data_IF_819667045020
#
_entry.id   IF_819667045020
#
_cell.length_a   1.000
_cell.length_b   1.000
_cell.length_c   1.000
_cell.angle_alpha   90.00
_cell.angle_beta   90.00
_cell.angle_gamma   90.00
#
_symmetry.space_group_name_H-M   'P 1'
#
loop_
_entity.id
_entity.type
_entity.pdbx_description
1 polymer ?
#
# COMPACT_ATOMS: atom_id res chain seq x y z
N UNK A 1 -32.16 -5.83 -9.68
CA UNK A 1 -32.02 -7.10 -8.66
C UNK A 1 -33.03 -7.14 -7.81
N UNK A 2 -32.88 -8.54 -6.66
CA UNK A 2 -33.98 -8.87 -5.98
C UNK A 2 -33.48 -8.18 -4.59
N UNK A 3 -34.25 -7.61 -3.53
CA UNK A 3 -34.04 -7.46 -2.30
C UNK A 3 -33.04 -8.52 -1.18
N UNK A 4 -33.44 -9.42 -2.18
CA UNK A 4 -32.69 -10.70 -1.38
C UNK A 4 -31.29 -10.65 -1.68
N UNK A 5 -31.28 -10.64 -2.94
CA UNK A 5 -30.18 -10.18 -3.52
C UNK A 5 -28.69 -9.15 -2.34
N UNK A 6 -29.86 -8.13 -2.47
CA UNK A 6 -29.01 -7.14 -1.88
C UNK A 6 -28.35 -7.06 -0.37
N UNK A 7 -29.32 -8.31 0.05
CA UNK A 7 -29.06 -8.87 1.53
C UNK A 7 -27.83 -9.66 1.59
N UNK A 8 -28.12 -10.54 0.80
CA UNK A 8 -26.99 -12.01 0.32
C UNK A 8 -25.84 -10.94 0.03
N UNK A 9 -25.36 -9.79 -0.68
CA UNK A 9 -24.41 -9.73 -1.14
C UNK A 9 -24.01 -8.74 0.03
N UNK A 10 -24.64 -8.01 0.69
CA UNK A 10 -23.95 -7.28 2.34
C UNK A 10 -23.95 -8.21 3.41
N UNK A 11 -24.70 -9.31 3.77
CA UNK A 11 -24.55 -10.52 4.37
C UNK A 11 -23.01 -11.13 3.80
N UNK A 12 -22.86 -11.47 3.04
CA UNK A 12 -21.47 -12.17 2.42
C UNK A 12 -20.10 -11.42 2.81
N UNK A 13 -20.00 -10.08 2.50
CA UNK A 13 -18.81 -9.34 2.66
C UNK A 13 -19.36 -9.25 4.00
N UNK A 14 -19.75 -8.60 4.87
CA UNK A 14 -20.03 -8.36 6.16
C UNK A 14 -19.41 -10.06 7.01
N UNK A 15 -19.68 -11.27 6.56
CA UNK A 15 -19.17 -12.39 6.86
C UNK A 15 -17.85 -12.58 6.72
N UNK A 16 -17.50 -11.86 5.53
CA UNK A 16 -16.29 -12.10 5.13
C UNK A 16 -14.87 -11.76 6.05
N UNK A 17 -15.82 -9.94 6.43
CA UNK A 17 -14.94 -8.98 6.86
C UNK A 17 -14.63 -9.16 8.26
N UNK A 18 -15.96 -9.78 8.95
CA UNK A 18 -15.93 -10.18 10.49
C UNK A 18 -15.03 -11.57 11.02
N UNK A 19 -14.95 -12.53 9.85
CA UNK A 19 -14.03 -13.86 9.71
C UNK A 19 -12.50 -13.32 9.90
N UNK A 20 -12.49 -12.11 8.86
CA UNK A 20 -10.83 -11.87 8.87
C UNK A 20 -10.92 -10.64 10.45
N UNK A 21 -11.29 -10.16 10.80
CA UNK A 21 -11.16 -9.28 11.75
C UNK A 21 -10.87 -10.05 13.05
N UNK A 22 -11.88 -11.08 13.24
CA UNK A 22 -11.58 -11.94 14.47
C UNK A 22 -10.54 -12.94 14.12
N UNK A 23 -9.79 -13.10 13.07
CA UNK A 23 -8.85 -14.00 12.81
C UNK A 23 -9.29 -15.44 13.07
N UNK A 24 -10.94 -15.66 12.62
CA UNK A 24 -11.27 -16.82 12.73
C UNK A 24 -10.48 -18.02 11.32
N UNK A 25 -10.81 -17.63 10.59
CA UNK A 25 -10.12 -18.42 9.50
C UNK A 25 -9.08 -17.43 8.52
N UNK A 26 -7.84 -17.85 7.63
CA UNK A 26 -7.47 -17.66 7.03
C UNK A 26 -8.00 -16.27 5.47
N UNK A 27 -6.98 -14.99 5.86
CA UNK A 27 -7.79 -13.99 4.94
C UNK A 27 -8.15 -14.62 3.48
N UNK A 28 -7.44 -15.32 2.81
CA UNK A 28 -7.17 -15.63 1.04
C UNK A 28 -8.95 -17.12 1.55
N UNK A 29 -8.61 -17.34 2.17
CA UNK A 29 -9.64 -18.31 2.41
C UNK A 29 -11.36 -17.65 2.71
N UNK A 30 -11.39 -16.88 3.59
CA UNK A 30 -12.45 -16.36 4.13
C UNK A 30 -12.84 -15.44 2.38
N UNK A 31 -11.84 -14.97 1.95
CA UNK A 31 -12.50 -14.20 0.58
C UNK A 31 -12.71 -14.94 -0.63
N UNK A 32 -12.22 -16.10 -0.55
CA UNK A 32 -12.64 -17.17 -1.24
C UNK A 32 -13.91 -18.01 -0.83
N UNK A 33 -13.76 -18.16 0.01
CA UNK A 33 -15.65 -17.96 0.13
C UNK A 33 -16.79 -17.44 0.03
N UNK A 34 -16.53 -16.10 0.71
CA UNK A 34 -17.45 -15.32 0.34
C UNK A 34 -17.63 -15.16 -1.63
N UNK A 35 -16.36 -15.09 -2.71
CA UNK A 35 -16.41 -15.29 -3.76
C UNK A 35 -17.19 -16.27 -4.16
N UNK A 36 -16.92 -17.32 -3.51
CA UNK A 36 -17.52 -19.00 -4.03
C UNK A 36 -19.53 -18.81 -3.49
N UNK A 37 -19.43 -18.32 -2.59
CA UNK A 37 -21.49 -17.79 -2.16
C UNK A 37 -21.90 -16.79 -3.09
N UNK A 38 -20.94 -15.90 -3.45
CA UNK A 38 -21.77 -15.19 -4.79
C UNK A 38 -22.09 -15.97 -5.91
N UNK A 39 -20.83 -17.22 -6.18
CA UNK A 39 -21.34 -17.45 -7.62
C UNK A 39 -22.11 -18.46 -7.68
N UNK A 40 -22.38 -19.14 -6.40
CA UNK A 40 -23.25 -20.49 -5.74
C UNK A 40 -24.90 -19.76 -6.10
N UNK A 41 -24.75 -18.65 -5.50
CA UNK A 41 -26.43 -17.78 -5.08
C UNK A 41 -26.91 -17.21 -6.66
N UNK A 42 -25.59 -17.22 -7.67
CA UNK A 42 -26.02 -16.60 -9.44
C UNK A 42 -26.06 -15.09 -9.22
N UNK A 43 -25.27 -14.55 -8.03
CA UNK A 43 -25.51 -12.77 -8.29
C UNK A 43 -23.94 -13.18 -8.83
N UNK A 44 -22.88 -13.42 -9.06
CA UNK A 44 -21.82 -13.29 -10.18
C UNK A 44 -22.07 -14.36 -10.99
N UNK A 45 -21.94 -14.38 -12.44
CA UNK A 45 -21.61 -15.24 -13.21
C UNK A 45 -20.56 -14.96 -14.34
N UNK A 46 -20.73 -15.66 -15.38
CA UNK A 46 -19.77 -15.84 -16.34
C UNK A 46 -19.24 -14.31 -16.84
N UNK A 47 -19.96 -13.05 -17.39
CA UNK A 47 -20.04 -12.32 -17.69
C UNK A 47 -19.45 -11.10 -16.56
N UNK A 48 -19.28 -11.30 -15.31
CA UNK A 48 -18.68 -10.96 -14.47
C UNK A 48 -17.12 -10.93 -14.65
N UNK A 49 -16.49 -12.11 -14.93
CA UNK A 49 -14.89 -12.29 -14.86
C UNK A 49 -14.36 -11.19 -15.70
N UNK A 50 -14.55 -10.52 -17.05
CA UNK A 50 -13.54 -9.87 -17.98
C UNK A 50 -13.99 -8.74 -16.77
N UNK A 51 -14.67 -7.50 -16.12
CA UNK A 51 -15.10 -6.68 -15.37
C UNK A 51 -13.84 -7.17 -14.37
N UNK A 52 -13.85 -7.96 -13.43
CA UNK A 52 -12.72 -8.57 -12.63
C UNK A 52 -11.76 -8.92 -13.35
N UNK A 53 -11.15 -9.29 -13.98
CA UNK A 53 -9.99 -9.15 -14.68
C UNK A 53 -9.35 -7.94 -15.24
N UNK A 54 -10.29 -7.07 -15.89
CA UNK A 54 -9.89 -5.63 -15.90
C UNK A 54 -9.33 -4.61 -14.69
N UNK A 55 -10.01 -4.82 -13.86
CA UNK A 55 -9.92 -3.99 -12.58
C UNK A 55 -8.95 -4.56 -11.53
N UNK A 56 -8.88 -6.12 -11.42
CA UNK A 56 -7.86 -6.25 -10.40
C UNK A 56 -6.51 -6.71 -11.46
N UNK A 57 -6.52 -6.73 -13.04
CA UNK A 57 -5.04 -6.98 -13.38
C UNK A 57 -3.70 -6.26 -13.32
N UNK A 58 -4.03 -5.03 -13.04
CA UNK A 58 -3.18 -3.96 -12.98
C UNK A 58 -2.53 -4.10 -11.73
N UNK A 59 -3.47 -3.88 -10.70
CA UNK A 59 -2.94 -4.15 -9.25
C UNK A 59 -1.99 -5.64 -8.82
N UNK A 60 -2.86 -6.64 -9.22
CA UNK A 60 -2.06 -7.62 -9.17
C UNK A 60 -0.61 -8.32 -10.26
N UNK A 61 -0.97 -7.33 -11.46
CA UNK A 61 0.49 -7.45 -11.70
C UNK A 61 1.69 -6.57 -11.18
N UNK A 62 1.42 -5.23 -10.66
CA UNK A 62 2.25 -4.70 -10.17
C UNK A 62 2.87 -5.17 -8.77
N UNK A 63 1.64 -5.87 -7.77
CA UNK A 63 2.45 -6.62 -6.62
C UNK A 63 3.30 -7.92 -6.66
N UNK A 64 2.56 -8.64 -8.09
CA UNK A 64 3.52 -9.63 -8.52
C UNK A 64 5.02 -9.45 -8.83
N UNK A 65 4.88 -8.30 -10.20
CA UNK A 65 6.74 -7.87 -10.41
C UNK A 65 7.27 -7.08 -9.45
N UNK A 66 6.44 -6.57 -8.53
CA UNK A 66 7.64 -5.87 -7.38
C UNK A 66 8.40 -6.86 -6.26
N UNK A 67 7.32 -7.86 -6.06
CA UNK A 67 7.54 -8.84 -5.05
C UNK A 67 8.80 -9.83 -6.21
N UNK A 68 8.76 -10.32 -6.95
CA UNK A 68 9.85 -10.72 -7.50
C UNK A 68 11.18 -10.02 -8.17
N UNK A 69 11.09 -8.98 -8.18
CA UNK A 69 12.55 -7.98 -8.25
C UNK A 69 12.95 -7.58 -6.85
N UNK A 70 12.19 -7.14 -5.62
CA UNK A 70 12.63 -7.40 -4.45
C UNK A 70 13.29 -8.68 -4.05
N UNK A 71 12.48 -9.94 -4.18
CA UNK A 71 13.23 -10.99 -3.99
C UNK A 71 14.37 -11.13 -4.50
N UNK A 72 14.99 -11.34 -5.28
CA UNK A 72 16.05 -10.93 -6.48
C UNK A 72 16.70 -9.98 -5.75
N UNK A 73 16.75 -8.43 -5.64
CA UNK A 73 17.01 -7.33 -4.69
C UNK A 73 18.26 -8.36 -3.34
N UNK A 74 16.93 -8.86 -2.86
CA UNK A 74 17.17 -9.66 -1.09
C UNK A 74 18.26 -10.71 -1.45
N UNK A 75 18.35 -11.03 -2.42
CA UNK A 75 19.56 -12.21 -2.44
C UNK A 75 21.38 -11.88 -2.48
N UNK A 76 21.01 -10.27 -2.80
CA UNK A 76 22.04 -10.05 -3.78
C UNK A 76 22.70 -9.87 -2.34
N UNK A 77 22.93 -9.85 -1.00
CA UNK A 77 23.26 -9.42 0.45
C UNK A 77 23.56 -7.92 0.16
N UNK A 78 23.08 -6.80 -0.56
CA UNK A 78 22.77 -5.69 -0.11
C UNK A 78 22.64 -5.11 1.10
N UNK A 79 21.66 -6.15 1.37
CA UNK A 79 20.47 -5.42 3.30
C UNK A 79 21.64 -5.88 4.12
N UNK A 80 22.43 -6.56 4.03
CA UNK A 80 23.59 -6.70 5.04
C UNK A 80 24.50 -5.82 5.24
N UNK A 81 24.78 -5.28 3.77
CA UNK A 81 25.87 -4.47 3.58
C UNK A 81 25.22 -3.11 4.14
N UNK A 82 23.86 -2.76 3.95
CA UNK A 82 23.64 -1.55 3.92
C UNK A 82 22.80 -1.88 5.77
N UNK A 83 22.78 -2.53 6.23
CA UNK A 83 22.59 -3.03 7.66
C UNK A 83 23.90 -2.25 8.66
N UNK A 84 25.11 -2.83 7.87
CA UNK A 84 26.46 -2.30 8.79
C UNK A 84 26.88 -0.91 8.54
N UNK A 85 26.28 -0.11 7.33
CA UNK A 85 26.06 1.04 7.28
C UNK A 85 25.32 2.15 7.81
N UNK A 86 24.35 1.66 8.24
CA UNK A 86 23.20 1.98 9.10
C UNK A 86 22.86 1.95 10.39
N UNK A 87 23.74 0.68 10.71
CA UNK A 87 24.41 0.54 12.33
C UNK A 87 25.63 1.90 12.64
N UNK A 88 26.78 1.96 11.52
CA UNK A 88 27.92 2.88 11.78
C UNK A 88 27.11 4.65 11.70
N UNK A 89 26.15 4.80 10.78
CA UNK A 89 25.55 5.65 11.05
C UNK A 89 24.95 6.56 11.79
N UNK A 90 24.05 5.06 12.48
CA UNK A 90 23.33 5.48 13.89
C UNK A 90 24.74 6.32 14.78
N UNK A 91 25.54 6.06 15.33
CA UNK A 91 26.81 6.62 15.77
C UNK A 91 26.41 6.00 17.41
N UNK A 92 25.48 5.11 17.65
CA UNK A 92 25.01 5.01 19.03
C UNK A 92 23.93 5.45 19.28
N UNK A 93 23.74 6.42 18.41
CA UNK A 93 22.02 7.43 19.14
C UNK A 93 21.10 6.95 18.61
N UNK A 94 19.92 6.91 19.82
CA UNK A 94 18.81 6.08 18.92
C UNK A 94 18.09 7.12 18.31
N UNK A 95 18.15 8.49 18.58
CA UNK A 95 18.01 10.25 17.77
C UNK A 95 17.68 9.53 16.41
N UNK A 96 19.41 8.97 15.78
CA UNK A 96 19.68 8.58 14.17
C UNK A 96 18.79 7.62 13.86
N UNK A 97 18.84 6.41 14.87
CA UNK A 97 18.47 5.71 14.55
C UNK A 97 16.81 5.42 13.93
N UNK A 98 16.31 6.02 14.98
CA UNK A 98 14.52 6.88 14.40
C UNK A 98 14.59 7.35 12.61
N UNK A 99 15.47 8.42 13.01
CA UNK A 99 15.34 9.00 11.62
C UNK A 99 16.66 8.56 10.32
N UNK A 100 17.18 7.52 10.53
CA UNK A 100 17.56 6.74 9.83
C UNK A 100 16.70 5.46 8.91
N UNK A 101 15.33 5.08 9.92
CA UNK A 101 14.78 4.17 9.69
C UNK A 101 13.52 5.07 8.44
N UNK A 102 13.45 6.47 8.79
CA UNK A 102 12.67 6.89 7.97
C UNK A 102 13.01 7.03 6.41
N UNK A 103 14.56 7.44 6.73
CA UNK A 103 15.37 8.13 5.50
C UNK A 103 15.61 6.64 4.47
N UNK A 104 15.75 5.53 5.47
CA UNK A 104 15.89 4.04 4.80
C UNK A 104 14.26 3.66 4.23
N UNK A 105 13.64 3.38 4.36
CA UNK A 105 12.22 3.02 4.41
C UNK A 105 11.37 3.61 3.10
N UNK A 106 12.01 5.19 3.25
CA UNK A 106 10.44 6.03 2.30
C UNK A 106 11.16 5.68 0.65
N UNK A 107 12.34 5.71 0.60
CA UNK A 107 13.01 4.98 -1.00
C UNK A 107 12.49 4.09 -1.07
N UNK A 108 12.63 3.26 -0.08
CA UNK A 108 12.67 1.23 -0.45
C UNK A 108 10.84 1.40 -0.87
N UNK A 109 9.84 1.80 -0.40
CA UNK A 109 8.73 1.38 -0.19
C UNK A 109 8.33 2.47 -1.61
N UNK A 110 9.11 3.98 -1.87
CA UNK A 110 8.46 4.20 -3.21
C UNK A 110 8.89 3.43 -4.15
N UNK A 111 9.25 2.61 -4.43
CA UNK A 111 9.26 1.40 -5.33
C UNK A 111 9.09 0.06 -5.52
N UNK A 112 9.11 0.01 -4.14
CA UNK A 112 8.60 -1.75 -3.22
C UNK A 112 7.44 -1.98 -2.67
N UNK A 113 6.85 -3.34 -3.29
CA UNK A 113 5.30 -2.81 -1.80
C UNK A 113 5.52 -2.96 -0.68
N UNK A 114 4.84 -2.38 -0.16
CA UNK A 114 5.16 -1.72 1.71
C UNK A 114 5.19 -3.25 2.63
N UNK A 115 4.72 -4.26 2.47
CA UNK A 115 5.14 -5.91 3.34
C UNK A 115 6.19 -6.18 2.54
N UNK A 116 6.63 -5.94 1.33
CA UNK A 116 7.71 -6.49 0.93
C UNK A 116 9.24 -5.93 1.09
N UNK A 117 8.98 -4.04 1.38
CA UNK A 117 9.61 -3.69 2.14
C UNK A 117 10.10 -3.53 3.46
N UNK A 118 9.02 -4.09 4.31
CA UNK A 118 9.05 -3.98 5.61
C UNK A 118 9.80 -5.33 5.64
N UNK A 119 9.63 -7.03 4.74
CA UNK A 119 10.51 -7.99 5.30
C UNK A 119 11.87 -7.75 4.43
N UNK A 120 12.15 -7.15 3.87
CA UNK A 120 13.73 -7.10 3.33
C UNK A 120 14.49 -6.03 4.11
N UNK A 121 13.93 -4.82 5.25
CA UNK A 121 14.30 -3.73 5.88
C UNK A 121 14.39 -4.48 7.85
N UNK A 122 13.50 -5.32 7.58
CA UNK A 122 13.51 -6.15 9.74
C UNK A 122 14.45 -6.21 10.01
N UNK A 123 15.22 -7.24 8.99
CA UNK A 123 16.69 -7.65 9.68
C UNK A 123 17.35 -6.32 9.93
N UNK A 124 17.41 -5.69 8.73
CA UNK A 124 18.80 -4.53 9.45
C UNK A 124 18.03 -3.86 10.60
N UNK A 125 16.72 -3.75 10.52
CA UNK A 125 16.38 -2.86 12.04
C UNK A 125 16.68 -3.42 12.94
N UNK A 126 15.98 -4.94 13.25
CA UNK A 126 16.05 -6.32 14.40
C UNK A 126 17.67 -5.80 14.79
N UNK A 127 18.80 -6.11 13.45
CA UNK A 127 20.00 -6.51 14.09
C UNK A 127 20.53 -5.29 14.37
N UNK A 128 20.29 -3.95 14.14
CA UNK A 128 20.97 -2.52 14.46
C UNK A 128 20.17 -2.17 16.13
N UNK A 129 18.95 -2.82 16.13
CA UNK A 129 18.53 -2.59 17.50
C UNK A 129 18.84 -3.41 18.64
N UNK A 130 19.94 -4.64 18.05
CA UNK A 130 19.96 -5.72 18.93
C UNK A 130 21.21 -4.96 19.31
N UNK A 131 21.94 -4.61 18.53
CA UNK A 131 23.70 -4.07 18.54
C UNK A 131 23.74 -2.87 19.61
N UNK A 132 22.37 -2.02 19.57
CA UNK A 132 21.93 -0.73 20.98
C UNK A 132 21.67 -1.17 21.82
N UNK A 133 21.77 -2.14 22.07
CA UNK A 133 20.61 -3.03 23.20
C UNK A 133 19.25 -2.42 23.27
N UNK A 134 18.62 -2.12 22.17
CA UNK A 134 16.72 -1.62 22.63
C UNK A 134 15.95 -2.46 21.99
N UNK A 135 14.69 -2.31 22.28
CA UNK A 135 13.62 -2.75 22.01
C UNK A 135 13.48 -2.49 20.37
N UNK A 136 13.61 -3.48 19.65
CA UNK A 136 13.16 -3.07 18.31
C UNK A 136 11.59 -3.55 18.12
N UNK A 137 10.53 -3.36 19.20
CA UNK A 137 9.27 -3.45 18.52
C UNK A 137 8.61 -2.00 17.89
N UNK A 138 9.26 -0.74 18.74
CA UNK A 138 8.65 0.44 18.58
C UNK A 138 9.26 0.97 17.01
N UNK A 139 10.62 0.67 16.86
CA UNK A 139 11.09 0.81 15.51
C UNK A 139 10.42 0.40 14.54
N UNK A 140 10.44 -1.17 14.84
CA UNK A 140 9.61 -1.73 13.62
C UNK A 140 8.04 -1.49 13.75
N UNK A 141 7.66 -1.16 14.38
CA UNK A 141 5.96 -0.60 14.31
C UNK A 141 6.33 0.88 13.34
N UNK A 142 7.28 1.65 13.85
CA UNK A 142 7.62 2.83 12.82
C UNK A 142 7.98 2.40 11.76
N UNK A 143 8.85 1.74 11.18
CA UNK A 143 9.24 0.95 10.12
C UNK A 143 7.90 0.66 9.00
N UNK A 144 6.89 -0.23 9.70
CA UNK A 144 5.71 -0.37 9.19
C UNK A 144 4.67 0.70 8.68
N UNK A 145 4.57 1.71 9.83
CA UNK A 145 3.67 2.86 9.66
C UNK A 145 4.37 3.70 8.20
N UNK A 146 5.82 4.13 8.37
CA UNK A 146 6.49 4.68 6.97
C UNK A 146 6.59 4.32 6.09
N UNK A 147 6.51 2.57 6.07
CA UNK A 147 6.36 2.04 4.47
C UNK A 147 5.18 2.32 4.11
N UNK A 148 4.05 2.28 4.29
CA UNK A 148 2.80 2.37 4.10
C UNK A 148 2.39 3.66 4.13
N UNK A 149 3.01 4.80 4.47
CA UNK A 149 2.87 5.99 3.88
C UNK A 149 3.92 6.61 2.79
N UNK A 150 4.87 5.97 3.18
CA UNK A 150 5.83 6.23 1.81
C UNK A 150 5.38 5.39 0.36
N UNK A 151 4.60 4.22 0.69
CA UNK A 151 3.68 3.95 -0.75
C UNK A 151 3.21 4.97 -1.27
N UNK A 152 2.72 5.83 -1.05
CA UNK A 152 2.22 7.04 -1.24
C UNK A 152 2.89 8.13 -2.32
N UNK A 153 4.01 7.53 -2.17
CA UNK A 153 5.28 8.84 -3.16
C UNK A 153 5.46 8.29 -4.31
N UNK A 154 4.70 7.48 -4.98
CA UNK A 154 4.43 7.14 -6.37
C UNK A 154 3.72 5.96 -6.43
N UNK A 155 3.07 6.19 -7.54
CA UNK A 155 1.84 5.84 -7.55
C UNK A 155 2.12 4.01 -7.54
N UNK A 156 3.14 3.87 -7.77
CA UNK A 156 3.16 1.83 -7.51
C UNK A 156 3.71 1.41 -6.29
N UNK A 157 4.02 2.41 -5.22
CA UNK A 157 4.14 2.31 -4.16
C UNK A 157 3.15 1.82 -3.40
N UNK A 158 1.74 1.59 -3.46
CA UNK A 158 0.67 0.99 -3.10
C UNK A 158 -0.19 0.81 -3.58
N UNK A 159 -0.85 -0.46 -3.42
CA UNK A 159 -1.95 -0.83 -4.54
C UNK A 159 -3.38 -0.19 -4.44
N UNK A 160 -3.62 0.09 -3.38
CA UNK A 160 -4.91 0.83 -2.96
C UNK A 160 -4.59 2.26 -3.98
N UNK A 161 -3.77 2.87 -3.77
CA UNK A 161 -3.31 4.60 -4.63
C UNK A 161 -3.50 4.24 -5.95
N UNK A 162 -2.64 2.87 -6.31
CA UNK A 162 -2.66 2.56 -7.67
C UNK A 162 -4.07 2.57 -8.37
N UNK A 163 -4.93 1.69 -7.65
CA UNK A 163 -6.44 1.60 -7.98
C UNK A 163 -6.87 2.57 -8.14
N UNK A 164 -7.10 3.67 -7.20
CA UNK A 164 -7.64 5.08 -7.59
C UNK A 164 -6.95 5.86 -8.96
N UNK A 165 -6.05 6.22 -8.42
CA UNK A 165 -5.01 6.26 -9.89
C UNK A 165 -5.08 5.61 -11.16
N UNK A 166 -4.69 4.53 -11.24
CA UNK A 166 -5.52 3.99 -12.56
C UNK A 166 -7.10 3.97 -13.08
N UNK A 167 -7.96 4.54 -12.14
CA UNK A 167 -9.44 4.56 -12.47
C UNK A 167 -9.77 5.95 -13.18
N UNK A 168 -8.45 6.89 -12.60
CA UNK A 168 -8.85 8.08 -13.49
C UNK A 168 -8.02 8.56 -14.15
N UNK A 169 -7.07 7.51 -14.44
CA UNK A 169 -6.05 7.67 -15.93
C UNK A 169 -4.82 8.88 -15.07
N UNK A 170 -4.49 8.73 -14.26
CA UNK A 170 -3.25 9.58 -13.89
C UNK A 170 -2.10 8.41 -14.45
N UNK A 171 -1.40 9.16 -14.96
CA UNK A 171 -0.21 8.80 -15.41
C UNK A 171 1.24 8.82 -14.22
N UNK A 172 2.02 8.11 -14.23
CA UNK A 172 3.17 8.41 -13.00
C UNK A 172 3.45 9.75 -12.99
N UNK A 173 3.66 10.15 -14.16
CA UNK A 173 4.16 11.56 -14.19
C UNK A 173 3.53 12.62 -13.19
N UNK A 174 2.22 12.62 -13.55
CA UNK A 174 0.70 13.46 -13.30
C UNK A 174 0.97 13.24 -11.74
N UNK A 175 0.80 11.67 -11.24
CA UNK A 175 1.14 11.17 -10.02
C UNK A 175 2.31 12.34 -9.15
N UNK A 176 3.32 12.05 -9.63
CA UNK A 176 4.27 12.51 -8.99
C UNK A 176 4.74 14.00 -8.77
N UNK A 177 3.67 14.97 -9.63
CA UNK A 177 3.20 16.11 -9.35
C UNK A 177 2.31 16.18 -8.56
N UNK A 178 1.25 15.37 -8.44
CA UNK A 178 0.05 15.90 -7.95
C UNK A 178 -0.59 15.62 -6.73
N UNK A 179 0.33 14.43 -6.37
CA UNK A 179 0.20 13.58 -5.19
C UNK A 179 1.29 13.52 -4.75
N UNK A 180 2.18 12.94 -4.82
CA UNK A 180 3.45 12.33 -4.48
C UNK A 180 4.15 13.79 -3.12
N UNK A 181 3.87 14.56 -3.07
CA UNK A 181 4.07 15.95 -2.55
C UNK A 181 3.29 16.04 -1.04
N UNK A 182 2.15 15.64 -1.57
CA UNK A 182 1.15 14.98 -0.07
C UNK A 182 2.06 13.69 0.47
N UNK A 183 2.67 12.97 0.27
CA UNK A 183 3.03 11.51 0.38
C UNK A 183 4.62 11.88 1.29
N UNK A 184 5.31 12.45 0.58
CA UNK A 184 5.95 13.12 1.80
C UNK A 184 5.97 13.83 2.72
N UNK A 185 4.96 15.15 2.42
CA UNK A 185 4.56 15.44 3.72
C UNK A 185 3.88 14.46 5.25
N UNK A 186 3.19 13.34 4.40
CA UNK A 186 2.75 12.57 5.73
C UNK A 186 3.95 11.57 6.14
N UNK A 187 4.82 11.78 5.25
CA UNK A 187 6.03 10.69 6.03
C UNK A 187 7.14 11.47 6.89
N UNK A 188 7.14 12.77 6.58
CA UNK A 188 7.91 13.78 6.92
C UNK A 188 7.35 14.18 8.61
N UNK A 189 5.65 14.03 8.26
CA UNK A 189 4.67 14.42 10.02
C UNK A 189 4.95 12.90 10.88
N UNK A 190 5.44 12.17 10.40
CA UNK A 190 5.85 10.87 11.32
C UNK A 190 7.22 11.78 12.85
N UNK A 191 8.42 12.29 11.37
CA UNK A 191 9.72 13.03 12.93
C UNK A 191 9.08 13.82 13.46
N UNK A 192 8.51 14.79 13.68
CA UNK A 192 8.30 15.38 15.39
C UNK A 192 7.38 14.70 16.17
N UNK A 193 6.94 13.22 15.89
CA UNK A 193 6.54 12.32 16.61
C UNK A 193 7.41 11.53 17.36
N UNK A 194 8.67 11.44 16.74
CA UNK A 194 9.35 10.20 17.36
C UNK A 194 9.76 10.47 18.61
N UNK A 195 9.94 11.92 19.00
CA UNK A 195 10.39 12.10 20.81
C UNK A 195 9.52 11.84 21.57
N UNK A 196 8.34 11.69 21.21
CA UNK A 196 6.93 11.76 21.46
C UNK A 196 6.77 10.56 22.04
N UNK A 197 6.80 9.65 21.17
CA UNK A 197 6.38 8.20 21.47
C UNK A 197 6.92 7.31 21.22
N UNK A 198 8.29 7.77 21.25
CA UNK A 198 9.78 6.48 21.78
C UNK A 198 10.59 7.56 22.24
N UNK A 199 10.25 8.03 23.73
CA UNK A 199 11.42 8.84 24.60
C UNK A 199 12.70 8.23 24.67
N UNK A 200 11.97 7.15 25.36
CA UNK A 200 13.57 6.28 25.91
C UNK A 200 14.54 5.88 24.66
N UNK A 201 14.54 5.52 23.40
CA UNK A 201 14.93 5.25 22.15
C UNK A 201 15.92 6.56 21.61
N UNK A 202 14.76 7.41 21.51
CA UNK A 202 15.19 8.61 21.40
C UNK A 202 16.08 9.73 21.84
N UNK A 203 16.01 9.15 23.74
CA UNK A 203 17.28 9.84 24.00
C UNK A 203 18.22 8.92 24.16
N UNK A 204 18.54 7.61 23.86
CA UNK A 204 19.51 6.79 24.10
C UNK A 204 20.42 7.12 23.61
N UNK A 205 22.09 6.99 24.30
CA UNK A 205 23.23 6.72 23.67
C UNK A 205 24.15 5.82 23.90
N UNK A 206 24.87 4.45 23.04
CA UNK A 206 25.59 3.55 23.54
C UNK A 206 27.15 3.98 22.80
N UNK A 207 27.78 3.76 23.10
CA UNK A 207 29.35 3.79 22.93
C UNK A 207 29.01 2.19 22.04
N UNK A 208 29.52 2.47 20.42
CA UNK A 208 29.78 1.10 19.54
C UNK A 208 30.73 0.64 19.63
N UNK A 209 31.06 -0.96 19.60
CA UNK A 209 32.44 -1.13 19.86
C UNK A 209 33.24 -1.44 18.48
N UNK A 210 34.61 -0.75 18.67
CA UNK A 210 35.61 0.14 17.94
C UNK A 210 35.72 -0.83 16.47
N UNK A 211 35.44 -2.32 16.04
CA UNK A 211 35.69 -3.06 14.84
C UNK A 211 34.98 -3.89 14.58
N UNK A 212 33.46 -4.00 13.67
CA UNK A 212 32.93 -5.24 13.30
C UNK A 212 33.67 -5.23 12.16
N UNK A 213 33.91 -6.68 11.43
CA UNK A 213 34.22 -7.01 9.76
C UNK A 213 33.26 -6.66 9.07
N UNK A 214 34.01 -5.32 7.99
CA UNK A 214 32.53 -4.91 6.72
C UNK A 214 32.09 -6.47 6.28
N UNK A 215 30.74 -6.00 6.47
CA UNK A 215 30.24 -7.32 5.41
C UNK A 215 30.50 -6.48 3.85
N UNK A 216 31.09 -7.66 3.31
CA UNK A 216 31.49 -7.77 1.50
C UNK A 216 30.47 -8.23 0.84
N UNK A 217 30.18 -7.78 0.04
CA UNK A 217 29.48 -8.04 -1.41
C UNK A 217 29.94 -9.43 -1.81
N UNK A 218 29.53 -10.87 -1.50
CA UNK A 218 30.06 -11.76 -2.15
C UNK A 218 30.08 -11.99 -3.78
N UNK A 219 28.47 -11.29 -4.41
CA UNK A 219 28.45 -11.74 -5.69
C UNK A 219 28.15 -10.34 -6.54
N UNK A 220 29.31 -9.42 -6.41
CA UNK A 220 29.16 -7.75 -7.05
C UNK A 220 28.52 -8.06 -8.54
N UNK A 221 28.62 -9.05 -9.17
CA UNK A 221 27.93 -8.88 -10.79
C UNK A 221 26.73 -9.19 -10.56
N UNK A 222 26.30 -9.61 -9.57
CA UNK A 222 24.67 -10.31 -9.45
C UNK A 222 23.49 -8.78 -8.75
N UNK A 223 24.74 -8.49 -7.47
CA UNK A 223 23.99 -7.43 -7.55
C UNK A 223 23.57 -5.64 -8.45
N UNK A 224 25.15 -5.55 -9.17
CA UNK A 224 24.97 -4.92 -10.19
C UNK A 224 23.95 -5.17 -11.31
N UNK A 225 23.65 -6.24 -11.68
CA UNK A 225 22.88 -6.72 -12.60
C UNK A 225 21.28 -6.50 -11.98
N UNK A 226 20.98 -6.93 -10.77
CA UNK A 226 19.94 -6.61 -10.02
C UNK A 226 19.29 -5.27 -10.11
N UNK A 227 20.43 -4.29 -9.23
CA UNK A 227 19.97 -3.29 -9.29
C UNK A 227 20.03 -2.17 -11.12
N UNK A 228 20.27 -2.87 -11.94
CA UNK A 228 19.98 -2.61 -13.07
C UNK A 228 18.79 -2.39 -13.57
N UNK A 229 18.15 -4.14 -13.23
CA UNK A 229 16.70 -4.53 -13.28
C UNK A 229 15.94 -2.81 -13.08
N UNK A 230 16.40 -2.95 -11.40
CA UNK A 230 15.59 -1.55 -10.84
C UNK A 230 15.57 -0.36 -11.28
N UNK A 231 16.73 0.24 -11.83
CA UNK A 231 16.72 1.00 -12.44
C UNK A 231 16.37 1.23 -13.84
N UNK A 232 16.20 0.20 -14.52
CA UNK A 232 14.91 -0.26 -15.69
C UNK A 232 13.54 0.28 -15.16
N UNK A 233 13.05 -0.96 -14.68
CA UNK A 233 11.64 -0.48 -14.03
C UNK A 233 11.40 0.92 -13.13
N UNK A 234 12.72 1.48 -12.51
CA UNK A 234 12.33 3.08 -12.34
C UNK A 234 11.96 3.98 -13.89
N UNK A 235 13.02 3.80 -14.69
CA UNK A 235 13.11 4.40 -15.61
C UNK A 235 12.36 4.16 -16.32
N UNK A 236 11.41 3.11 -16.65
CA UNK A 236 10.31 2.25 -17.75
C UNK A 236 8.82 3.38 -16.40
N UNK A 237 8.37 3.43 -15.67
CA UNK A 237 7.82 3.89 -14.35
C UNK A 237 7.69 5.87 -14.65
N UNK A 238 8.78 5.55 -15.27
CA UNK A 238 8.79 7.62 -15.32
C UNK A 238 8.58 7.66 -16.72
N UNK A 239 9.02 6.92 -17.97
CA UNK A 239 9.25 7.35 -19.09
C UNK A 239 8.47 6.02 -19.98
N UNK A 240 8.20 5.21 -19.14
CA UNK A 240 7.30 4.38 -20.37
C UNK A 240 5.84 4.81 -20.80
N UNK A 241 5.37 5.30 -20.42
CA UNK A 241 3.94 6.29 -20.91
C UNK A 241 4.59 6.94 -21.99
N UNK A 242 5.61 7.57 -22.12
CA UNK A 242 6.41 8.38 -23.39
C UNK A 242 6.40 8.12 -24.50
N UNK A 243 6.64 6.47 -24.33
CA UNK A 243 7.38 5.94 -25.43
C UNK A 243 6.15 5.42 -26.51
N UNK A 244 6.74 5.67 -27.90
CA UNK A 244 5.77 5.21 -29.02
C UNK A 244 5.36 4.05 -28.50
N UNK A 245 5.62 2.94 -27.80
CA UNK A 245 4.67 1.54 -27.50
C UNK A 245 4.00 1.81 -26.26
N UNK A 246 4.02 2.72 -25.26
CA UNK A 246 3.13 3.02 -24.30
C UNK A 246 2.94 2.24 -23.28
N UNK A 247 4.06 1.86 -22.51
CA UNK A 247 4.16 1.03 -21.60
C UNK A 247 3.67 1.32 -20.56
N UNK A 248 2.38 0.83 -19.94
CA UNK A 248 1.94 1.13 -18.88
C UNK A 248 2.39 0.72 -17.43
N UNK A 249 2.13 1.26 -15.67
CA UNK A 249 3.10 0.63 -14.91
C UNK A 249 2.68 -0.92 -14.80
N UNK A 250 1.40 -1.90 -15.08
CA UNK A 250 1.70 -3.47 -14.37
C UNK A 250 2.66 -3.91 -15.76
N UNK A 251 2.66 -3.44 -16.93
CA UNK A 251 3.49 -4.12 -18.06
C UNK A 251 5.28 -3.81 -17.83
N UNK A 252 5.40 -2.76 -16.99
CA UNK A 252 6.88 -2.29 -16.32
C UNK A 252 7.10 -3.35 -15.25
N UNK A 253 6.18 -3.86 -14.55
CA UNK A 253 5.99 -4.68 -13.68
C UNK A 253 6.76 -6.22 -13.87
N UNK A 254 5.70 -6.29 -15.00
CA UNK A 254 6.08 -8.21 -15.37
C UNK A 254 7.37 -7.44 -16.44
N UNK A 255 7.32 -7.24 -16.79
CA UNK A 255 8.97 -6.20 -17.85
C UNK A 255 9.92 -6.93 -16.48
N UNK A 256 9.71 -5.90 -15.52
CA UNK A 256 10.72 -5.95 -14.42
C UNK A 256 10.97 -7.07 -14.11
N UNK A 257 9.90 -8.02 -13.87
CA UNK A 257 9.96 -9.75 -12.82
C UNK A 257 10.44 -10.33 -14.04
N UNK A 258 10.13 -10.30 -15.36
CA UNK A 258 10.85 -11.11 -16.14
C UNK A 258 12.40 -11.17 -16.78
N UNK A 259 12.68 -9.91 -16.48
CA UNK A 259 14.21 -9.42 -16.31
C UNK A 259 15.18 -9.65 -15.18
N UNK A 260 14.43 -9.80 -13.73
CA UNK A 260 14.92 -9.82 -12.88
C UNK A 260 15.31 -11.90 -12.78
N UNK A 261 13.91 -12.75 -13.07
CA UNK A 261 14.06 -14.04 -13.29
C UNK A 261 14.89 -14.33 -14.11
N UNK A 262 15.31 -13.74 -15.23
CA UNK A 262 16.44 -14.36 -16.06
C UNK A 262 18.02 -13.55 -15.55
N UNK A 263 18.47 -12.61 -14.88
CA UNK A 263 19.34 -12.35 -13.89
C UNK A 263 19.75 -13.48 -13.05
N UNK A 264 18.70 -14.14 -12.59
CA UNK A 264 18.60 -15.43 -11.17
C UNK A 264 18.65 -16.60 -12.28
N UNK A 265 18.27 -16.83 -13.19
CA UNK A 265 18.59 -18.53 -13.98
C UNK A 265 19.59 -17.92 -14.83
N UNK A 266 20.36 -16.35 -15.17
CA UNK A 266 21.80 -16.45 -16.19
C UNK A 266 22.72 -16.56 -15.25
N UNK A 267 23.35 -16.43 -13.77
CA UNK A 267 24.16 -16.30 -12.42
C UNK A 267 24.04 -17.25 -11.98
N UNK A 268 22.72 -18.16 -11.91
CA UNK A 268 22.65 -19.21 -11.62
C UNK A 268 22.98 -19.41 -10.01
N UNK A 269 21.47 -18.23 -8.90
CA UNK A 269 21.75 -17.91 -7.86
C UNK A 269 20.93 -19.11 -7.01
N UNK A 270 19.88 -19.16 -8.01
CA UNK A 270 18.63 -20.21 -7.04
C UNK A 270 17.68 -20.86 -8.34
N UNK A 271 16.78 -21.98 -8.09
CA UNK A 271 15.96 -21.70 -9.20
C UNK A 271 14.99 -21.37 -8.98
N UNK A 272 14.77 -20.82 -10.16
CA UNK A 272 13.62 -20.12 -10.78
C UNK A 272 12.11 -19.87 -9.82
N UNK A 273 11.81 -21.10 -9.54
CA UNK A 273 10.61 -21.41 -9.32
C UNK A 273 10.74 -21.74 -7.73
N UNK A 274 11.82 -20.94 -7.30
CA UNK A 274 12.45 -20.72 -5.22
C UNK A 274 11.72 -19.28 -5.81
N UNK A 275 12.09 -18.43 -6.34
CA UNK A 275 11.75 -17.02 -6.82
C UNK A 275 10.33 -16.79 -6.74
N UNK A 276 9.20 -17.86 -7.80
CA UNK A 276 7.99 -18.00 -8.06
C UNK A 276 7.90 -18.03 -6.76
N UNK A 277 7.94 -19.55 -5.89
CA UNK A 277 6.86 -19.59 -4.92
C UNK A 277 7.30 -18.76 -3.87
N UNK A 278 8.71 -17.78 -4.02
CA UNK A 278 8.40 -16.54 -2.47
C UNK A 278 8.16 -15.98 -2.88
N UNK A 279 6.76 -15.59 -3.70
CA UNK A 279 6.07 -14.37 -3.96
C UNK A 279 4.96 -14.90 -2.68
N UNK A 280 4.23 -13.57 -2.18
CA UNK A 280 3.44 -13.67 -1.15
C UNK A 280 1.86 -14.00 -2.48
N UNK A 281 1.37 -15.45 -2.67
CA UNK A 281 0.28 -15.88 -3.02
C UNK A 281 -0.51 -15.70 -2.59
N UNK A 282 -0.68 -15.62 -1.49
CA UNK A 282 -2.06 -15.31 -0.32
C UNK A 282 -2.67 -14.11 -0.36
N UNK A 283 -1.23 -13.24 -0.46
CA UNK A 283 -2.28 -11.25 -0.70
C UNK A 283 -2.37 -11.41 -2.25
N UNK A 284 -1.82 -12.21 -3.36
CA UNK A 284 -2.28 -11.50 -4.64
C UNK A 284 -3.93 -12.71 -4.50
N UNK A 285 -4.10 -13.78 -4.45
CA UNK A 285 -5.17 -14.72 -4.25
C UNK A 285 -6.16 -13.87 -3.13
N UNK A 286 -5.92 -13.15 -2.07
CA UNK A 286 -7.40 -12.35 -1.48
C UNK A 286 -7.67 -11.00 -2.02
N UNK A 287 -6.14 -10.32 -2.77
CA UNK A 287 -6.68 -9.48 -3.78
C UNK A 287 -7.74 -9.29 -4.96
N UNK A 288 -7.33 -10.60 -5.40
CA UNK A 288 -8.10 -10.98 -6.74
C UNK A 288 -9.42 -11.20 -6.14
N UNK A 289 -9.99 -11.95 -4.59
CA UNK A 289 -11.25 -12.15 -4.15
C UNK A 289 -11.87 -11.47 -3.55
N UNK A 290 -11.44 -10.09 -3.28
CA UNK A 290 -11.74 -8.94 -2.53
C UNK A 290 -12.13 -7.92 -4.01
N UNK A 291 -11.48 -7.89 -5.78
CA UNK A 291 -12.10 -7.34 -6.37
C UNK A 291 -13.21 -8.01 -6.90
N UNK A 292 -13.64 -9.58 -6.50
CA UNK A 292 -14.76 -10.10 -7.38
C UNK A 292 -15.88 -10.02 -6.11
N UNK A 293 -15.29 -9.58 -5.05
CA UNK A 293 -16.54 -9.16 -4.06
C UNK A 293 -16.78 -7.34 -4.33
N UNK A 294 -16.15 -6.97 -4.41
CA UNK A 294 -16.67 -5.31 -5.18
C UNK A 294 -17.69 -5.59 -6.01
N UNK A 295 -17.14 -6.58 -7.11
CA UNK A 295 -18.10 -6.38 -8.12
C UNK A 295 -19.18 -6.87 -8.14
N UNK A 296 -19.78 -7.96 -7.05
CA UNK A 296 -21.02 -8.12 -6.24
C UNK A 296 -21.79 -6.80 -5.81
N UNK A 297 -21.02 -5.67 -5.84
CA UNK A 297 -21.66 -4.95 -5.08
C UNK A 297 -21.92 -3.78 -6.20
N UNK A 298 -21.05 -3.90 -7.18
CA UNK A 298 -21.46 -2.63 -8.33
C UNK A 298 -22.95 -3.40 -9.10
N UNK A 299 -22.53 -4.81 -9.38
CA UNK A 299 -23.77 -5.75 -10.04
C UNK A 299 -25.11 -5.44 -9.14
N UNK A 300 -25.54 -5.31 -7.60
CA UNK A 300 -26.07 -5.13 -6.74
C UNK A 300 -26.81 -3.42 -7.20
N UNK A 301 -26.05 -3.05 -7.62
CA UNK A 301 -26.77 -1.55 -7.32
C UNK A 301 -26.62 -0.60 -6.15
N UNK A 302 -25.83 -1.67 -4.75
CA UNK A 302 -25.96 -0.83 -4.21
C UNK A 302 -25.20 0.13 -3.49
N UNK A 303 -24.27 0.46 -4.41
CA UNK A 303 -22.87 1.40 -4.70
C UNK A 303 -23.73 3.00 -4.66
N UNK A 304 -24.78 2.69 -6.16
CA UNK A 304 -25.24 3.50 -6.64
C UNK A 304 -26.63 4.06 -5.82
N UNK A 305 -26.92 3.20 -4.87
CA UNK A 305 -27.79 3.42 -3.60
C UNK A 305 -27.34 5.05 -2.77
N UNK A 306 -26.45 4.28 -2.00
CA UNK A 306 -24.93 5.31 -1.51
C UNK A 306 -24.38 6.59 -2.10
N UNK A 307 -23.86 6.35 -3.10
CA UNK A 307 -24.21 7.84 -3.77
C UNK A 307 -25.20 8.57 -4.11
N UNK A 308 -26.18 8.14 -4.80
CA UNK A 308 -27.58 9.21 -4.21
C UNK A 308 -27.72 9.76 -2.46
N UNK A 309 -27.71 8.99 -2.59
CA UNK A 309 -27.39 9.91 -0.51
C UNK A 309 -26.67 10.69 -0.05
N UNK A 310 -25.44 10.13 -0.52
CA UNK A 310 -24.28 11.46 -0.24
C UNK A 310 -24.69 12.38 -1.20
N UNK A 311 -25.05 12.35 -2.47
CA UNK A 311 -25.47 13.79 -2.83
C UNK A 311 -26.60 14.29 -2.54
N UNK A 312 -27.72 13.48 -1.88
CA UNK A 312 -28.73 13.89 -1.24
C UNK A 312 -28.27 14.78 0.00
N UNK A 313 -27.14 14.69 0.84
CA UNK A 313 -26.71 14.95 2.13
C UNK A 313 -26.09 16.42 1.29
N UNK A 314 -24.72 16.42 0.84
CA UNK A 314 -24.05 17.06 0.29
C UNK A 314 -24.13 17.86 -0.91
N UNK A 315 -24.92 17.55 -1.66
CA UNK A 315 -25.30 18.24 -3.36
C UNK A 315 -24.33 18.09 -3.59
N UNK A 316 -23.54 19.30 -5.14
CA UNK A 316 -22.84 19.17 -5.85
C UNK A 316 -21.50 19.79 -4.89
N UNK A 317 -21.30 20.48 -4.03
CA UNK A 317 -20.00 20.47 -3.01
C UNK A 317 -19.17 19.51 -2.95
N UNK A 318 -18.16 19.26 -3.86
CA UNK A 318 -16.91 18.26 -3.59
C UNK A 318 -16.94 18.14 -2.45
N UNK A 319 -15.98 19.45 -1.83
CA UNK A 319 -15.28 19.57 -0.43
C UNK A 319 -16.00 18.50 0.59
N UNK A 320 -17.24 19.18 1.10
CA UNK A 320 -17.33 18.21 2.21
C UNK A 320 -17.38 16.33 1.98
N UNK A 321 -17.25 16.06 0.64
CA UNK A 321 -17.53 14.45 0.23
C UNK A 321 -15.78 14.37 0.63
N UNK A 322 -14.64 15.11 -0.28
CA UNK A 322 -13.50 14.68 0.00
C UNK A 322 -12.95 14.79 1.69
N UNK A 323 -13.57 15.28 2.34
CA UNK A 323 -13.21 15.35 3.89
C UNK A 323 -13.63 13.79 4.66
N UNK A 324 -15.51 13.74 4.36
CA UNK A 324 -16.20 12.62 4.48
C UNK A 324 -15.12 11.80 3.58
N UNK A 325 -14.53 11.10 2.73
CA UNK A 325 -13.66 10.52 2.35
C UNK A 325 -12.44 10.26 2.80
N UNK A 326 -11.87 10.96 3.01
CA UNK A 326 -10.53 10.77 4.40
C UNK A 326 -10.90 10.27 5.79
N UNK A 327 -11.76 10.92 5.98
CA UNK A 327 -11.85 10.65 7.47
C UNK A 327 -12.58 9.31 7.67
N UNK A 328 -13.85 8.80 6.52
CA UNK A 328 -14.60 7.76 6.79
C UNK A 328 -13.70 6.57 6.28
N UNK A 329 -12.83 6.45 4.78
CA UNK A 329 -12.65 5.49 4.90
C UNK A 329 -11.35 5.42 5.34
N UNK A 330 -10.35 6.39 6.08
CA UNK A 330 -9.34 6.59 6.58
C UNK A 330 -9.75 5.88 8.29
N UNK A 331 -11.26 6.10 9.04
CA UNK A 331 -11.79 5.04 10.09
C UNK A 331 -11.84 3.85 9.37
N UNK A 332 -12.51 3.19 8.37
CA UNK A 332 -12.57 1.88 8.10
C UNK A 332 -11.79 1.41 7.39
N UNK A 333 -10.29 2.43 6.75
CA UNK A 333 -9.07 1.31 6.27
C UNK A 333 -8.35 1.20 8.03
N UNK A 334 -8.84 1.99 9.35
CA UNK A 334 -7.75 1.41 10.27
C UNK A 334 -8.11 -0.31 10.86
N UNK A 335 -9.48 -0.49 10.39
CA UNK A 335 -10.10 -1.94 11.03
C UNK A 335 -10.07 -2.73 9.73
N UNK A 336 -9.90 -2.56 8.91
CA UNK A 336 -10.53 -3.15 7.98
C UNK A 336 -8.98 -3.29 6.33
N UNK A 337 -9.05 -4.48 5.71
CA UNK A 337 -7.59 -3.91 5.07
C UNK A 337 -7.71 -2.72 3.91
N UNK A 338 -7.09 -1.99 3.63
CA UNK A 338 -7.01 -0.60 3.15
C UNK A 338 -7.33 -0.80 1.55
N UNK A 339 -7.08 -1.87 0.69
CA UNK A 339 -7.79 -1.92 -0.54
C UNK A 339 -8.89 -2.36 -1.07
N UNK A 340 -9.96 -3.00 -0.30
CA UNK A 340 -11.55 -3.45 -0.11
C UNK A 340 -11.89 -2.28 0.52
N UNK A 341 -11.70 -2.10 1.01
CA UNK A 341 -12.28 -0.47 1.46
C UNK A 341 -12.34 0.80 0.00
N UNK A 342 -11.29 1.00 -0.32
CA UNK A 342 -11.02 2.23 -1.30
C UNK A 342 -11.53 1.67 -2.78
N UNK A 343 -11.67 0.08 -2.72
CA UNK A 343 -11.97 -0.30 -3.84
C UNK A 343 -13.59 0.09 -4.14
N UNK A 344 -14.30 -0.18 -2.95
CA UNK A 344 -15.81 -0.20 -2.37
C UNK A 344 -16.14 1.91 -2.72
N UNK A 345 -15.60 2.46 -1.90
CA UNK A 345 -15.17 3.76 -1.74
C UNK A 345 -15.16 4.36 -3.47
N UNK A 346 -14.38 4.02 -3.95
CA UNK A 346 -14.16 4.53 -5.47
C UNK A 346 -15.35 4.55 -6.55
N UNK A 347 -16.15 3.32 -6.01
CA UNK A 347 -17.35 2.93 -7.15
C UNK A 347 -18.49 3.90 -6.34
N UNK A 348 -18.37 4.09 -5.26
CA UNK A 348 -19.41 5.07 -4.55
C UNK A 348 -18.82 6.65 -4.75
N UNK A 349 -17.91 7.33 -4.95
CA UNK A 349 -17.37 8.31 -5.27
C UNK A 349 -17.52 8.52 -6.97
N UNK A 350 -17.68 7.96 -7.78
CA UNK A 350 -17.52 8.22 -8.81
C UNK A 350 -18.99 7.95 -9.33
N UNK A 351 -19.88 7.59 -9.32
CA UNK A 351 -21.26 7.33 -8.64
C UNK A 351 -22.22 8.83 -8.38
N UNK A 352 -21.73 9.18 -7.04
CA UNK A 352 -21.78 10.88 -6.44
C UNK A 352 -21.55 11.65 -7.49
N UNK A 353 -20.16 11.46 -7.81
CA UNK A 353 -19.48 12.75 -9.01
C UNK A 353 -20.31 12.77 -10.18
N UNK A 354 -21.11 11.94 -10.79
CA UNK A 354 -22.29 11.61 -11.49
C UNK A 354 -23.39 12.35 -11.21
N UNK A 355 -24.36 12.06 -9.50
CA UNK A 355 -24.90 12.45 -9.61
C UNK A 355 -24.90 13.83 -9.61
N UNK A 356 -23.83 14.44 -8.79
CA UNK A 356 -23.92 15.95 -8.87
C UNK A 356 -23.40 16.49 -9.78
N UNK A 357 -23.64 16.07 -11.20
CA UNK A 357 -23.41 16.80 -12.28
C UNK A 357 -21.76 17.45 -12.81
N UNK A 358 -20.84 16.66 -11.94
CA UNK A 358 -19.75 16.89 -11.30
C UNK A 358 -19.12 15.95 -12.86
N UNK A 359 -19.50 14.83 -13.19
CA UNK A 359 -19.00 14.11 -14.73
C UNK A 359 -20.06 13.70 -15.27
N UNK A 360 -19.99 13.70 -16.91
CA UNK A 360 -21.45 13.12 -17.30
C UNK A 360 -20.97 11.26 -16.52
N UNK A 361 -22.15 10.37 -16.97
CA UNK A 361 -22.54 9.30 -17.28
C UNK A 361 -21.87 8.54 -17.74
N UNK A 362 -20.71 8.80 -18.85
CA UNK A 362 -19.93 8.44 -19.74
C UNK A 362 -18.68 7.61 -18.51
N UNK A 363 -18.29 8.51 -17.42
CA UNK A 363 -17.29 8.46 -15.95
C UNK A 363 -17.86 6.87 -15.71
N UNK A 364 -19.08 6.46 -15.24
CA UNK A 364 -19.43 5.06 -14.85
C UNK A 364 -18.33 4.26 -15.85
N UNK A 365 -18.04 4.34 -16.80
CA UNK A 365 -17.52 2.91 -17.86
C UNK A 365 -15.72 3.41 -17.24
N UNK A 366 -15.49 1.98 -16.92
CA UNK A 366 -13.64 1.90 -16.81
C UNK A 366 -12.97 2.57 -17.76
N UNK A 367 -13.17 2.85 -19.36
CA UNK A 367 -12.50 3.61 -20.18
C UNK A 367 -12.48 4.74 -20.23
N UNK A 368 -12.94 5.38 -18.99
CA UNK A 368 -13.42 7.18 -19.15
C UNK A 368 -12.39 8.13 -18.32
N UNK A 369 -11.41 8.93 -19.12
CA UNK A 369 -10.51 9.51 -18.45
C UNK A 369 -10.13 10.71 -18.44
N UNK A 370 -11.31 11.61 -19.01
CA UNK A 370 -11.46 13.17 -18.81
C UNK A 370 -12.06 13.72 -17.74
N UNK A 371 -11.20 13.14 -16.81
CA UNK A 371 -11.74 13.67 -15.13
C UNK A 371 -11.32 15.33 -14.95
N UNK A 372 -12.34 16.06 -14.60
CA UNK A 372 -11.83 17.58 -14.78
C UNK A 372 -11.32 17.56 -13.30
N UNK A 373 -10.34 18.91 -13.37
CA UNK A 373 -9.17 18.97 -12.20
C UNK A 373 -9.94 19.02 -10.69
N UNK A 374 -11.34 19.60 -10.91
CA UNK A 374 -11.67 19.84 -9.45
C UNK A 374 -12.30 18.67 -8.69
N UNK A 375 -12.19 17.64 -9.77
CA UNK A 375 -12.54 16.45 -8.93
C UNK A 375 -11.14 15.42 -7.65
N UNK A 376 -10.36 15.68 -8.77
CA UNK A 376 -8.55 15.61 -8.11
C UNK A 376 -8.86 15.40 -6.21
N UNK A 377 -8.79 16.68 -6.16
CA UNK A 377 -8.62 16.01 -4.05
C UNK A 377 -9.82 15.20 -3.52
N UNK A 378 -10.82 14.71 -4.31
CA UNK A 378 -11.92 13.63 -3.48
C UNK A 378 -11.44 12.37 -3.63
N UNK A 379 -10.85 11.91 -5.32
CA UNK A 379 -10.19 11.08 -5.17
C UNK A 379 -8.72 11.04 -3.94
N UNK A 380 -7.67 12.17 -4.27
CA UNK A 380 -6.36 11.92 -3.43
C UNK A 380 -7.15 12.14 -2.00
N UNK A 381 -8.07 12.54 -1.62
CA UNK A 381 -8.74 12.27 -0.28
C UNK A 381 -8.95 10.98 0.05
N UNK A 382 -9.25 10.11 -1.23
CA UNK A 382 -10.04 8.31 -0.88
C UNK A 382 -7.76 7.60 -0.67
N UNK A 383 -7.16 7.96 -1.66
CA UNK A 383 -5.93 7.60 -1.76
C UNK A 383 -5.49 7.61 0.00
N UNK A 384 -5.43 9.18 0.80
CA UNK A 384 -4.94 9.61 1.74
C UNK A 384 -5.55 8.65 2.88
N UNK A 385 -7.21 8.81 2.82
CA UNK A 385 -7.97 8.24 4.07
C UNK A 385 -7.20 6.56 4.08
N UNK A 386 -7.38 5.75 2.83
CA UNK A 386 -6.87 4.40 2.81
C UNK A 386 -5.95 4.39 2.98
N UNK A 387 -4.41 4.72 2.73
CA UNK A 387 -3.66 4.12 3.34
C UNK A 387 -2.60 4.94 4.62
N UNK A 388 -3.22 6.71 5.35
CA UNK A 388 -3.02 6.74 6.04
C UNK A 388 -3.81 6.33 7.56
N UNK A 389 -4.77 5.67 7.35
CA UNK A 389 -6.04 5.60 8.11
C UNK A 389 -5.31 4.21 8.62
N UNK A 390 -4.70 3.26 7.61
CA UNK A 390 -4.54 1.89 7.91
C UNK A 390 -3.09 1.79 9.08
N UNK A 391 -2.61 2.90 9.27
CA UNK A 391 -1.61 3.39 10.08
C UNK A 391 -1.80 3.17 11.87
N UNK A 392 -2.99 3.66 11.70
CA UNK A 392 -3.96 3.36 13.32
C UNK A 392 -3.74 2.58 14.07
N UNK A 393 -4.02 0.72 12.78
CA UNK A 393 -3.93 -0.47 13.91
C UNK A 393 -3.19 -1.23 13.16
N UNK A 394 -3.18 -2.32 13.96
CA UNK A 394 -2.32 -4.12 13.17
C UNK A 394 -2.86 -4.15 11.99
N UNK A 395 -3.71 -3.99 12.14
CA UNK A 395 -4.68 -4.65 10.79
C UNK A 395 -5.22 -3.84 9.76
N UNK A 396 -4.70 -2.84 10.36
CA UNK A 396 -5.06 -1.53 8.71
C UNK A 396 -4.09 -1.74 7.32
N UNK A 397 -3.39 -2.32 7.57
CA UNK A 397 -2.05 -2.86 6.72
C UNK A 397 -1.45 -3.73 6.54
N UNK A 398 -1.47 -4.52 5.86
CA UNK A 398 -0.38 -5.93 4.95
C UNK A 398 1.11 -5.53 6.34
N UNK A 399 1.42 -4.47 5.58
CA UNK A 399 3.04 -3.97 6.17
C UNK A 399 2.94 -4.64 7.85
N UNK A 400 2.36 -3.45 8.50
CA UNK A 400 1.46 -3.69 9.79
C UNK A 400 1.81 -5.12 10.39
N UNK A 401 0.99 -6.41 9.70
CA UNK A 401 0.53 -7.83 9.92
C UNK A 401 1.85 -8.24 9.62
N UNK A 402 2.77 -7.82 8.93
CA UNK A 402 4.40 -8.58 8.86
C UNK A 402 5.53 -7.79 9.66
N UNK A 403 5.09 -6.98 9.78
CA UNK A 403 5.76 -5.88 11.07
C UNK A 403 5.99 -7.04 11.98
N UNK A 404 4.68 -6.81 12.89
CA UNK A 404 4.15 -7.51 14.01
C UNK A 404 4.40 -9.02 13.95
N UNK A 405 4.10 -9.76 12.73
CA UNK A 405 4.52 -11.07 12.53
C UNK A 405 6.22 -11.50 12.75
N UNK A 406 6.67 -10.33 11.68
CA UNK A 406 8.60 -10.68 12.01
C UNK A 406 8.64 -10.38 14.08
N UNK A 407 8.39 -9.62 14.71
CA UNK A 407 8.29 -9.57 16.19
C UNK A 407 7.84 -10.40 16.91
N UNK A 408 7.02 -11.35 16.23
CA UNK A 408 6.77 -12.20 17.32
C UNK A 408 7.37 -13.79 16.31
N UNK A 409 7.70 -13.48 15.57
CA UNK A 409 8.90 -14.65 14.98
C UNK A 409 10.33 -14.30 15.88
N UNK A 410 10.33 -13.24 16.21
CA UNK A 410 11.47 -13.18 17.08
C UNK A 410 11.32 -12.68 18.41
N UNK A 411 10.24 -13.43 18.96
CA UNK A 411 10.13 -14.03 20.35
C UNK A 411 9.33 -12.54 21.23
N UNK A 412 8.95 -11.35 20.14
CA UNK A 412 8.82 -10.33 20.89
C UNK A 412 7.14 -9.87 20.41
N UNK A 413 5.88 -10.77 21.06
CA UNK A 413 5.01 -10.45 20.28
C UNK A 413 4.89 -8.91 21.03
N UNK A 414 3.55 -8.47 19.91
CA UNK A 414 2.87 -6.98 19.80
C UNK A 414 1.66 -6.88 20.05
N UNK A 415 1.18 -6.63 20.82
CA UNK A 415 -0.54 -6.41 21.35
C UNK A 415 -1.04 -5.04 20.70
N UNK A 416 -2.23 -5.53 20.38
CA UNK A 416 -3.23 -4.78 19.74
C UNK A 416 -3.19 -3.17 20.49
N UNK A 417 -3.30 -3.45 21.26
CA UNK A 417 -2.87 -1.84 22.05
C UNK A 417 -1.01 -1.24 22.13
N UNK A 418 -0.20 -1.96 22.02
CA UNK A 418 0.57 -1.17 21.37
C UNK A 418 1.16 -0.89 20.45
N UNK A 419 0.72 -1.33 19.80
CA UNK A 419 0.48 -0.89 18.10
C UNK A 419 -0.21 0.68 18.24
N UNK A 420 -1.36 0.02 18.46
CA UNK A 420 -2.60 1.65 18.86
C UNK A 420 -1.89 2.59 19.34
N UNK A 421 -0.99 2.74 20.37
CA UNK A 421 -0.75 3.55 21.01
C UNK A 421 0.59 4.14 20.22
N UNK A 422 0.67 3.57 19.54
CA UNK A 422 2.31 4.03 18.60
C UNK A 422 1.26 4.92 16.96
N UNK A 423 0.33 3.72 16.78
CA UNK A 423 0.07 3.74 15.22
C UNK A 423 -1.01 5.25 15.29
N UNK A 424 -2.49 5.00 16.17
CA UNK A 424 -2.76 6.17 16.29
C UNK A 424 -2.81 7.57 16.13
N UNK A 425 -1.61 7.85 16.79
CA UNK A 425 -1.27 9.05 17.03
C UNK A 425 -1.25 9.82 16.05
N UNK A 426 -0.14 8.78 15.33
CA UNK A 426 0.54 9.16 14.11
C UNK A 426 -0.73 8.96 12.84
N UNK A 427 -1.35 8.30 12.88
CA UNK A 427 -2.15 8.54 11.70
C UNK A 427 -3.04 9.54 11.92
N UNK A 428 -3.75 10.26 13.24
CA UNK A 428 -4.26 10.94 13.00
C UNK A 428 -3.68 12.55 12.50
N UNK A 429 -2.59 12.66 12.79
CA UNK A 429 -1.47 13.90 12.48
C UNK A 429 -1.74 13.99 11.12
N UNK A 430 -1.12 12.43 10.10
CA UNK A 430 -0.99 12.17 9.01
C UNK A 430 -2.11 12.41 8.05
N UNK A 431 -3.27 11.64 8.17
CA UNK A 431 -4.96 12.17 7.86
C UNK A 431 -4.94 13.82 7.99
N UNK A 432 -4.90 14.66 9.42
CA UNK A 432 -4.90 16.20 9.54
C UNK A 432 -3.85 16.51 8.14
N UNK A 433 -2.36 16.17 7.98
CA UNK A 433 -1.92 16.61 6.94
C UNK A 433 -2.36 15.95 5.53
N UNK A 434 -3.08 15.23 5.64
CA UNK A 434 -4.19 15.13 4.31
C UNK A 434 -4.87 15.70 3.59
N UNK A 435 -5.60 15.85 4.68
CA UNK A 435 -6.98 17.00 4.76
C UNK A 435 -5.97 18.30 4.13
N UNK A 436 -5.32 19.41 4.98
CA UNK A 436 -4.44 20.64 4.84
C UNK A 436 -4.15 20.67 3.21
N UNK A 437 -3.41 19.47 2.74
CA UNK A 437 -3.21 19.11 1.55
C UNK A 437 -4.78 19.20 0.32
N UNK A 438 -5.35 18.00 0.74
CA UNK A 438 -6.57 17.98 -0.13
C UNK A 438 -7.30 19.67 -0.26
N UNK A 439 -7.11 20.56 0.77
CA UNK A 439 -7.69 21.65 0.82
C UNK A 439 -7.12 22.45 0.50
N UNK A 440 -5.52 22.45 0.47
CA UNK A 440 -4.65 23.06 -0.53
C UNK A 440 -4.88 22.58 -2.05
N UNK A 441 -4.81 21.83 -2.66
CA UNK A 441 -5.34 21.57 -3.70
C UNK A 441 -6.39 21.89 -4.49
N UNK A 442 -7.52 21.91 -3.72
CA UNK A 442 -8.91 22.07 -4.16
C UNK A 442 -8.56 24.12 -4.30
N UNK A 443 -8.02 24.54 -3.11
CA UNK A 443 -7.79 26.27 -3.64
C UNK A 443 -6.99 26.67 -5.31
N UNK A 444 -6.01 25.43 -5.38
CA UNK A 444 -5.06 25.40 -6.57
C UNK A 444 -5.56 25.32 -7.74
N UNK A 445 -6.81 24.34 -7.61
CA UNK A 445 -7.38 23.97 -9.23
C UNK A 445 -9.00 24.12 -9.55
N UNK A 446 -9.30 25.09 -8.49
CA UNK A 446 -10.98 25.39 -8.71
C UNK A 446 -10.56 26.64 -9.15
#
# INVERSE_FOLDING_TARGET
>A
MTDFQIYLTIGVFAAVILLIMFDLIDMAVAALLGVSALFVSGILDRGDLMPIVHTAGGPLALLFGGMVVARVIGKTGIFDWLGDAFLRATRGSGKRLLLLIVALVAPVCAVLPNATAVILVAPIIIGVCQALKVDFVGPMIITAIVSNAAGMLTLVGDPATFLVGSAIGLSFGDYLRMVSLGGVLAVLAVVPLLPLLLPKIWAMRVDLPAARPSVTIERPAFLVLSLLVLAIMVALFLFGESLPIHIVPPQVAIIAAALALLVVYGIRIEPVGEVIRAVDWKTIVFLGAIFTLVQAFIKTELLQGLSIQLYDWFGADLMPVAFLSLAGIGILSSLLANIPVVAAALVTVIGYLVAADAVPEIALAASFTAWPNATLPVFVAMMFGGTLGGNATLIGASANVVAVGICTANGRPVTFVQFLRIGLPIAVVQLSVGALYVWAMHLILA
#
